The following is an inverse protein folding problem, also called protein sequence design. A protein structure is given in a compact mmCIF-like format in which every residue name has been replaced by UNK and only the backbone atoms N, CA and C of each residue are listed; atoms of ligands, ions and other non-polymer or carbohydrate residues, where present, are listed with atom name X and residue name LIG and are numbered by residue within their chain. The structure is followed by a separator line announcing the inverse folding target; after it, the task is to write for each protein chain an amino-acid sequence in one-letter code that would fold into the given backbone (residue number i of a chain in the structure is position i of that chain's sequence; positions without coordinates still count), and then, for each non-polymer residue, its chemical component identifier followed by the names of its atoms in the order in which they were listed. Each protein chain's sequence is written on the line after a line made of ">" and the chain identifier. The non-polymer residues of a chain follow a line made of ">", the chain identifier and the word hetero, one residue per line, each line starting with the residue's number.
data_IF_249494359195
#
_entry.id   IF_249494359195
#
_cell.length_a   1.000
_cell.length_b   1.000
_cell.length_c   1.000
_cell.angle_alpha   90.00
_cell.angle_beta   90.00
_cell.angle_gamma   90.00
#
_symmetry.space_group_name_H-M   'P 1'
#
loop_
_entity.id
_entity.type
_entity.pdbx_description
1 polymer ?
#
# COMPACT_ATOMS: atom_id res chain seq x y z
N UNK A 1 32.85 -29.96 7.01
CA UNK A 1 32.75 -28.10 6.29
C UNK A 1 31.37 -28.01 5.39
N UNK A 2 30.19 -27.71 6.27
CA UNK A 2 28.52 -27.63 5.48
C UNK A 2 28.57 -26.43 4.89
N UNK A 3 28.62 -25.98 3.60
CA UNK A 3 27.71 -24.86 3.15
C UNK A 3 26.57 -24.96 2.94
N UNK A 4 26.23 -24.20 4.14
CA UNK A 4 24.38 -23.81 3.95
C UNK A 4 24.38 -22.55 3.26
N UNK A 5 24.58 -23.60 1.72
CA UNK A 5 23.74 -21.94 0.86
C UNK A 5 22.27 -21.43 0.65
N UNK A 6 22.05 -20.35 2.03
CA UNK A 6 21.19 -20.09 2.40
C UNK A 6 20.24 -19.86 0.50
N UNK A 7 19.57 -20.65 0.60
CA UNK A 7 18.51 -20.10 -1.11
C UNK A 7 17.94 -19.03 -0.12
N UNK A 8 18.16 -17.79 -0.72
CA UNK A 8 17.12 -17.15 -0.75
C UNK A 8 15.67 -16.96 -1.07
N UNK A 9 14.67 -16.88 -0.24
CA UNK A 9 13.56 -16.94 -0.89
C UNK A 9 13.79 -15.71 -1.89
N UNK A 10 13.23 -16.15 -2.98
CA UNK A 10 12.96 -15.23 -4.12
C UNK A 10 11.65 -15.28 -4.05
N UNK A 11 11.10 -14.46 -3.00
CA UNK A 11 9.25 -14.22 -2.80
C UNK A 11 8.94 -13.86 -3.77
N UNK A 12 8.43 -15.46 -4.56
CA UNK A 12 7.91 -14.84 -6.12
C UNK A 12 6.69 -13.49 -5.80
N UNK A 13 6.98 -12.20 -6.81
CA UNK A 13 6.42 -11.21 -7.16
C UNK A 13 4.24 -12.21 -7.45
N UNK A 14 4.13 -12.36 -6.07
CA UNK A 14 2.82 -12.42 -5.99
C UNK A 14 2.38 -10.79 -5.76
N UNK A 15 2.13 -10.67 -7.32
CA UNK A 15 1.88 -9.45 -7.47
C UNK A 15 0.38 -8.87 -6.31
N UNK A 16 0.49 -7.34 -5.83
CA UNK A 16 -0.42 -7.33 -4.70
C UNK A 16 -2.05 -7.64 -5.43
N UNK A 17 -2.48 -8.72 -4.82
CA UNK A 17 -3.90 -8.85 -5.80
C UNK A 17 -4.77 -7.60 -4.66
N UNK A 18 -4.88 -6.37 -6.30
CA UNK A 18 -5.50 -5.21 -5.86
C UNK A 18 -7.38 -5.84 -5.44
N UNK A 19 -7.71 -5.44 -4.20
CA UNK A 19 -9.31 -5.98 -4.24
C UNK A 19 -10.22 -5.44 -5.17
N UNK A 20 -11.42 -6.64 -5.56
CA UNK A 20 -12.00 -5.96 -6.85
C UNK A 20 -13.33 -4.71 -6.90
N UNK A 21 -13.19 -4.42 -5.36
CA UNK A 21 -14.34 -3.84 -5.34
C UNK A 21 -13.91 -1.78 -5.52
N UNK A 22 -12.61 -1.96 -5.35
CA UNK A 22 -12.05 -0.55 -5.87
C UNK A 22 -11.91 -0.03 -7.08
N UNK A 23 -12.98 0.01 -7.45
CA UNK A 23 -13.25 0.98 -8.76
C UNK A 23 -12.54 1.93 -9.37
N UNK A 24 -12.00 2.58 -8.47
CA UNK A 24 -11.17 4.33 -8.29
C UNK A 24 -10.17 3.42 -8.82
N UNK A 25 -9.33 4.06 -10.11
CA UNK A 25 -7.79 4.27 -10.22
C UNK A 25 -6.92 4.84 -9.64
N UNK A 26 -7.44 5.80 -8.86
CA UNK A 26 -6.47 6.33 -7.96
C UNK A 26 -6.35 5.40 -6.86
N UNK A 27 -7.57 5.25 -6.22
CA UNK A 27 -7.66 4.27 -5.16
C UNK A 27 -6.88 3.32 -5.11
N UNK A 28 -6.88 2.08 -6.66
CA UNK A 28 -6.19 0.98 -7.01
C UNK A 28 -4.40 1.51 -6.72
N UNK A 29 -4.05 3.37 -7.14
CA UNK A 29 -2.76 2.96 -6.82
C UNK A 29 -2.13 3.51 -5.79
N UNK A 30 -2.96 3.83 -4.66
CA UNK A 30 -2.47 4.10 -3.18
C UNK A 30 -2.65 2.95 -2.52
N UNK A 31 -3.79 1.85 -2.72
CA UNK A 31 -3.13 0.76 -2.19
C UNK A 31 -2.43 -0.38 -3.03
N UNK A 32 -2.38 0.02 -4.16
CA UNK A 32 -0.89 -0.59 -4.50
C UNK A 32 0.83 0.14 -3.97
N UNK A 33 0.85 1.02 -3.64
CA UNK A 33 1.57 1.70 -3.58
C UNK A 33 1.95 1.09 -1.62
N UNK A 34 0.92 1.19 -1.00
CA UNK A 34 1.10 0.87 0.28
C UNK A 34 1.27 -0.84 0.57
N UNK A 35 0.34 -1.91 -0.50
CA UNK A 35 1.13 -3.01 -0.74
C UNK A 35 2.35 -3.02 -0.94
N UNK A 36 3.23 -2.32 -2.07
CA UNK A 36 4.60 -2.87 -2.05
C UNK A 36 5.48 -2.08 -0.84
N UNK A 37 5.35 -0.63 -0.73
CA UNK A 37 6.38 -0.24 0.19
C UNK A 37 5.93 -0.61 1.75
N UNK A 38 4.85 -1.28 2.15
CA UNK A 38 4.56 -1.61 4.01
C UNK A 38 3.42 -0.69 4.23
N UNK A 39 3.89 0.80 4.55
CA UNK A 39 3.40 1.97 5.17
C UNK A 39 3.56 3.45 4.86
N UNK A 40 3.10 4.08 4.88
CA UNK A 40 3.43 5.72 4.21
C UNK A 40 2.79 6.21 5.13
N UNK A 41 3.61 7.63 5.08
CA UNK A 41 2.22 9.13 5.24
C UNK A 41 2.15 10.04 4.48
N UNK A 42 1.10 10.76 4.75
CA UNK A 42 0.45 11.18 3.69
C UNK A 42 1.11 11.98 2.79
N UNK A 43 3.07 12.47 3.08
CA UNK A 43 3.92 13.61 2.45
C UNK A 43 4.25 12.37 1.41
N UNK A 44 4.43 11.25 2.09
CA UNK A 44 5.16 10.43 1.00
C UNK A 44 4.01 9.64 -0.29
N UNK A 45 2.77 9.50 -0.05
CA UNK A 45 1.67 9.47 -0.99
C UNK A 45 1.44 10.36 -1.96
N UNK A 46 1.81 11.88 -1.32
CA UNK A 46 1.96 13.03 -2.27
C UNK A 46 2.94 12.95 -3.12
N UNK A 47 4.21 12.77 -2.53
CA UNK A 47 4.79 13.06 -3.22
C UNK A 47 5.44 12.08 -4.50
N UNK A 48 4.85 10.63 -4.20
CA UNK A 48 5.34 9.55 -4.86
C UNK A 48 4.49 9.35 -5.88
N UNK A 49 2.96 9.53 -5.55
CA UNK A 49 1.80 9.49 -6.24
C UNK A 49 1.54 10.88 -7.22
N UNK A 50 2.00 12.14 -6.98
CA UNK A 50 1.71 13.44 -7.22
C UNK A 50 0.26 13.52 -7.12
N UNK A 51 -0.13 13.06 -6.26
CA UNK A 51 -1.45 13.69 -5.78
C UNK A 51 -1.84 14.53 -4.98
N UNK A 52 -3.03 14.84 -5.07
CA UNK A 52 -3.16 16.41 -4.25
C UNK A 52 -3.45 15.94 -2.74
N UNK A 53 -3.20 16.40 -1.83
CA UNK A 53 -3.20 15.68 -0.24
C UNK A 53 -4.81 15.77 -0.06
N UNK A 54 -5.94 16.89 -0.27
CA UNK A 54 -7.11 17.12 -0.40
C UNK A 54 -7.82 15.35 -1.04
N UNK A 55 -7.79 15.04 -2.37
CA UNK A 55 -7.80 13.80 -3.01
C UNK A 55 -7.16 12.32 -2.44
N UNK A 56 -6.10 12.47 -1.60
CA UNK A 56 -5.03 11.59 -0.61
C UNK A 56 -6.43 11.20 0.77
N UNK A 57 -6.91 12.28 1.31
CA UNK A 57 -7.42 11.73 2.51
C UNK A 57 -8.61 11.21 2.08
N UNK A 58 -9.49 11.64 1.00
CA UNK A 58 -10.57 11.57 0.51
C UNK A 58 -10.32 9.79 0.17
N UNK A 59 -9.45 9.51 -0.54
CA UNK A 59 -9.17 7.99 -0.77
C UNK A 59 -9.10 7.48 0.27
N UNK A 60 -8.21 7.41 1.35
CA UNK A 60 -7.12 6.94 2.73
C UNK A 60 -8.27 6.92 3.45
N UNK A 61 -9.70 7.69 4.04
CA UNK A 61 -11.11 7.31 4.66
C UNK A 61 -11.38 6.55 3.81
N UNK A 62 -11.90 6.70 2.62
CA UNK A 62 -12.53 5.55 1.88
C UNK A 62 -12.13 4.22 2.56
N UNK A 63 -10.45 3.79 2.22
CA UNK A 63 -9.94 2.29 2.26
C UNK A 63 -10.27 2.51 4.02
N UNK A 64 -9.41 3.11 4.76
CA UNK A 64 -10.73 2.92 5.87
C UNK A 64 -11.86 2.84 6.63
N UNK A 65 -12.95 3.05 5.99
CA UNK A 65 -14.00 2.50 6.55
C UNK A 65 -14.56 1.30 5.73
N UNK A 66 -13.88 0.94 4.65
CA UNK A 66 -13.84 -0.54 3.99
C UNK A 66 -13.01 -1.27 4.43
N UNK A 67 -12.23 -1.45 5.84
CA UNK A 67 -11.00 -2.08 6.37
C UNK A 67 -10.28 -2.54 5.43
N UNK A 68 -9.68 -1.83 4.40
CA UNK A 68 -9.04 -2.24 3.44
C UNK A 68 -7.38 -1.98 4.00
N UNK A 69 -7.08 -0.79 4.78
CA UNK A 69 -6.30 -0.45 5.30
C UNK A 69 -6.33 0.48 6.71
N UNK A 70 -5.59 -0.11 7.38
CA UNK A 70 -5.00 0.62 8.73
C UNK A 70 -4.36 1.92 9.35
N UNK A 71 -4.81 2.81 9.58
CA UNK A 71 -4.34 3.82 10.10
C UNK A 71 -3.76 3.95 11.20
N UNK A 72 -2.29 4.36 12.24
CA UNK A 72 -1.78 4.81 13.13
C UNK A 72 -0.76 5.56 13.10
N UNK A 73 -1.24 6.50 13.80
CA UNK A 73 -0.90 8.01 13.77
C UNK A 73 -1.11 8.80 12.50
N UNK A 74 0.02 9.27 12.00
CA UNK A 74 0.29 9.50 10.78
C UNK A 74 0.58 8.56 9.28
N UNK A 75 0.81 7.23 9.65
CA UNK A 75 1.04 6.03 8.67
C UNK A 75 -0.15 4.98 8.48
N UNK A 76 -0.22 5.17 6.97
CA UNK A 76 -1.26 4.00 6.85
C UNK A 76 -0.45 3.21 5.98
N UNK A 77 -1.19 1.67 6.07
CA UNK A 77 -0.61 0.36 6.05
C UNK A 77 -1.58 -0.32 5.90
N UNK A 78 -1.57 -1.46 5.21
CA UNK A 78 -2.60 -2.68 4.61
C UNK A 78 -3.28 -3.30 6.34
N UNK A 79 -4.49 -3.58 5.99
CA UNK A 79 -4.84 -4.27 7.29
C UNK A 79 -4.83 -5.70 7.69
#
# INVERSE_FOLDING_TARGET
>A
MQGTMHTRPTAGLEAPTIPSELESPRAKLVYLFLSTYGEATISELESSLEMKKISLYSILSTLCERGLIDQDAERYRLC
#
